data_IF_689218490215
#
_entry.id   IF_689218490215
#
_cell.length_a   1.000
_cell.length_b   1.000
_cell.length_c   1.000
_cell.angle_alpha   90.00
_cell.angle_beta   90.00
_cell.angle_gamma   90.00
#
_symmetry.space_group_name_H-M   'P 1'
#
loop_
_entity.id
_entity.type
_entity.pdbx_description
1 polymer ?
#
# COMPACT_ATOMS: atom_id res chain seq x y z
N UNK A 1 19.59 -34.72 -0.35
CA UNK A 1 18.92 -33.60 -0.98
C UNK A 1 18.90 -33.95 -2.36
N UNK A 2 17.33 -33.98 -2.59
CA UNK A 2 17.27 -34.34 -4.15
C UNK A 2 16.79 -32.47 -4.44
N UNK A 3 17.50 -32.13 -5.53
CA UNK A 3 17.05 -30.70 -6.47
C UNK A 3 16.10 -31.36 -7.51
N UNK A 4 15.06 -31.00 -7.48
CA UNK A 4 14.31 -31.31 -8.65
C UNK A 4 14.88 -29.97 -9.60
N UNK A 5 15.57 -30.88 -11.12
CA UNK A 5 16.08 -29.46 -11.71
C UNK A 5 14.73 -29.64 -12.57
N UNK A 6 14.07 -28.15 -12.33
CA UNK A 6 13.00 -27.71 -13.01
C UNK A 6 13.12 -28.11 -14.99
N UNK A 7 12.46 -28.38 -15.42
CA UNK A 7 12.72 -28.56 -17.29
C UNK A 7 12.66 -27.41 -17.49
N UNK A 8 13.71 -27.08 -18.31
CA UNK A 8 13.83 -25.68 -18.71
C UNK A 8 12.67 -25.00 -19.69
N UNK A 9 11.93 -23.95 -19.38
CA UNK A 9 10.93 -23.45 -20.15
C UNK A 9 11.59 -23.08 -21.35
N UNK A 10 10.07 -22.60 -22.58
CA UNK A 10 10.28 -21.92 -23.35
C UNK A 10 10.82 -20.27 -22.93
N UNK A 11 11.55 -19.91 -23.67
CA UNK A 11 12.86 -18.41 -23.13
C UNK A 11 11.49 -17.68 -23.69
N UNK A 12 11.90 -16.70 -22.49
CA UNK A 12 10.90 -15.44 -22.46
C UNK A 12 10.71 -14.54 -23.62
N UNK A 13 9.96 -14.51 -24.46
CA UNK A 13 9.72 -13.71 -25.96
C UNK A 13 10.03 -12.52 -25.28
N UNK A 14 9.84 -11.69 -24.29
CA UNK A 14 9.54 -10.46 -23.57
C UNK A 14 10.29 -10.24 -22.83
N UNK A 15 11.42 -9.27 -22.36
CA UNK A 15 12.12 -8.93 -20.87
C UNK A 15 10.82 -8.58 -20.16
N UNK A 16 11.67 -8.64 -18.32
CA UNK A 16 10.67 -8.45 -17.67
C UNK A 16 10.65 -7.13 -17.48
N UNK A 17 11.40 -5.88 -17.57
CA UNK A 17 11.22 -4.73 -17.54
C UNK A 17 10.30 -3.99 -18.60
N UNK A 18 10.42 -4.32 -19.40
CA UNK A 18 9.39 -3.86 -20.44
C UNK A 18 8.44 -4.19 -20.31
N UNK A 19 7.82 -5.87 -20.05
CA UNK A 19 6.48 -6.20 -19.32
C UNK A 19 5.98 -5.03 -18.25
N UNK A 20 7.00 -4.89 -17.08
CA UNK A 20 6.19 -4.22 -16.23
C UNK A 20 6.03 -2.56 -16.65
N UNK A 21 6.59 -1.82 -17.45
CA UNK A 21 6.69 -0.53 -17.88
C UNK A 21 5.42 -0.41 -18.99
N UNK A 22 5.13 -1.33 -19.84
CA UNK A 22 3.70 -1.62 -20.00
C UNK A 22 1.99 -1.59 -19.37
N UNK A 23 3.16 -2.79 -18.08
CA UNK A 23 1.64 -3.03 -17.32
C UNK A 23 1.39 -1.68 -16.33
N UNK A 24 2.63 -0.94 -16.23
CA UNK A 24 2.10 0.36 -15.32
C UNK A 24 1.47 1.57 -16.03
N UNK A 25 1.92 1.90 -17.28
CA UNK A 25 1.24 2.77 -17.77
C UNK A 25 -0.41 2.28 -18.35
N UNK A 26 -0.73 1.29 -18.41
CA UNK A 26 -1.99 0.54 -18.79
C UNK A 26 -2.91 1.06 -17.56
N UNK A 27 -1.83 0.53 -16.23
CA UNK A 27 -2.54 0.55 -14.81
C UNK A 27 -2.33 2.15 -14.48
N UNK A 28 -1.60 2.88 -14.76
CA UNK A 28 -1.89 5.02 -14.94
C UNK A 28 -3.02 4.83 -15.76
N UNK A 29 -3.53 4.45 -16.19
CA UNK A 29 -4.97 4.92 -17.66
C UNK A 29 -3.82 5.37 -18.43
N UNK A 30 -2.86 5.63 -18.79
CA UNK A 30 -1.86 6.62 -19.94
C UNK A 30 -2.25 5.61 -21.48
N UNK A 31 -2.70 4.16 -21.24
CA UNK A 31 -2.77 3.40 -22.26
C UNK A 31 -3.90 2.37 -22.26
N UNK A 32 -5.30 2.35 -22.97
CA UNK A 32 -6.11 0.70 -23.07
C UNK A 32 -4.76 -0.30 -23.69
N UNK A 33 -5.80 -1.30 -23.24
CA UNK A 33 -5.26 -2.23 -24.06
C UNK A 33 -4.81 -2.86 -25.46
N UNK A 34 -5.68 -2.41 -26.06
CA UNK A 34 -6.16 -2.18 -27.41
C UNK A 34 -4.74 -1.18 -27.95
N UNK A 35 -4.75 0.01 -27.67
CA UNK A 35 -3.82 1.02 -27.85
C UNK A 35 -2.26 0.70 -27.52
N UNK A 36 -2.10 0.32 -26.04
CA UNK A 36 -0.46 -0.92 -26.01
C UNK A 36 -0.12 -2.35 -26.79
N UNK A 37 -1.44 -2.31 -27.38
CA UNK A 37 -1.10 -3.58 -28.44
C UNK A 37 -0.48 -3.23 -29.33
N UNK A 38 -1.02 -2.04 -30.35
CA UNK A 38 -0.89 -1.50 -31.14
C UNK A 38 0.82 -0.70 -31.34
N UNK A 39 0.52 0.02 -30.24
CA UNK A 39 1.91 0.37 -29.99
C UNK A 39 3.02 0.02 -29.79
N UNK A 40 3.10 -1.07 -28.85
CA UNK A 40 4.12 -1.74 -28.42
C UNK A 40 4.44 -3.52 -29.82
N UNK A 41 3.42 -3.29 -30.50
CA UNK A 41 3.42 -4.73 -31.58
C UNK A 41 3.32 -6.20 -30.75
N UNK A 42 2.33 -6.10 -29.56
CA UNK A 42 2.12 -7.18 -28.57
C UNK A 42 1.19 -8.27 -29.30
N UNK A 43 1.80 -9.51 -29.31
CA UNK A 43 1.13 -11.00 -30.01
C UNK A 43 -0.87 -11.01 -29.69
N UNK A 44 -1.23 -9.85 -28.30
CA UNK A 44 -2.40 -10.22 -28.48
C UNK A 44 -2.41 -9.76 -26.75
N UNK A 45 -4.02 -9.35 -26.89
CA UNK A 45 -4.29 -8.31 -25.26
C UNK A 45 -4.60 -9.80 -24.16
N UNK A 46 -4.58 -11.16 -24.41
CA UNK A 46 -4.93 -11.88 -23.44
C UNK A 46 -3.56 -11.79 -23.20
N UNK A 47 -1.84 -11.60 -23.92
CA UNK A 47 -0.39 -11.30 -23.30
C UNK A 47 -0.46 -10.42 -22.72
N UNK A 48 -1.02 -9.29 -22.31
CA UNK A 48 -0.96 -8.37 -21.44
C UNK A 48 -1.49 -8.26 -20.49
N UNK A 49 -3.01 -9.06 -20.55
CA UNK A 49 -4.05 -9.21 -19.41
C UNK A 49 -3.00 -10.57 -18.27
N UNK A 50 -2.46 -11.33 -18.85
CA UNK A 50 -1.42 -12.24 -18.15
C UNK A 50 -0.14 -11.23 -17.05
N UNK A 51 0.27 -10.64 -18.27
CA UNK A 51 1.46 -9.44 -17.39
C UNK A 51 0.66 -8.58 -16.44
N UNK A 52 -0.41 -8.35 -16.56
CA UNK A 52 -0.85 -7.61 -15.82
C UNK A 52 -1.44 -8.08 -14.17
N UNK A 53 -1.78 -9.15 -14.50
CA UNK A 53 -2.24 -10.46 -13.25
C UNK A 53 -0.67 -11.03 -12.80
N UNK A 54 0.16 -11.06 -13.02
CA UNK A 54 1.08 -11.75 -13.04
C UNK A 54 2.26 -10.43 -12.09
N UNK A 55 2.16 -9.02 -12.63
CA UNK A 55 2.68 -7.77 -11.85
C UNK A 55 1.74 -7.75 -10.68
N UNK A 56 0.14 -7.75 -10.98
CA UNK A 56 -0.35 -7.49 -9.65
C UNK A 56 -0.29 -8.37 -8.40
N UNK A 57 -0.15 -9.59 -8.69
CA UNK A 57 0.47 -10.82 -7.66
C UNK A 57 1.63 -10.44 -6.99
N UNK A 58 2.61 -9.61 -7.80
CA UNK A 58 3.91 -9.76 -7.46
C UNK A 58 3.98 -8.63 -6.55
N UNK A 59 3.68 -7.60 -7.14
CA UNK A 59 3.72 -6.06 -5.91
C UNK A 59 2.65 -6.66 -4.56
N UNK A 60 1.62 -7.57 -4.88
CA UNK A 60 1.09 -8.19 -3.12
C UNK A 60 1.72 -8.97 -2.75
N UNK A 61 2.91 -9.72 -3.10
CA UNK A 61 3.74 -10.47 -2.04
C UNK A 61 4.99 -9.45 -1.50
N UNK A 62 6.01 -8.55 -2.61
CA UNK A 62 6.52 -7.59 -1.94
C UNK A 62 5.94 -6.77 -1.20
N UNK A 63 4.54 -6.31 -0.44
CA UNK A 63 4.40 -5.59 0.54
C UNK A 63 4.46 -4.12 -0.44
N UNK A 64 4.65 -4.16 -1.93
CA UNK A 64 4.80 -2.81 -2.09
C UNK A 64 3.80 -2.25 -2.57
N UNK A 65 3.19 -1.58 -2.32
CA UNK A 65 1.77 -1.00 -1.95
C UNK A 65 1.69 -0.43 -3.36
N UNK A 66 0.62 -0.71 -4.23
CA UNK A 66 0.35 -0.59 -5.97
C UNK A 66 -0.93 0.42 -5.00
N UNK A 67 -0.39 1.63 -5.57
CA UNK A 67 -0.45 3.06 -5.10
C UNK A 67 -1.53 3.34 -6.44
N UNK A 68 -2.50 2.38 -6.45
CA UNK A 68 -3.56 2.71 -7.88
C UNK A 68 -4.72 2.77 -7.69
N UNK A 69 -4.94 4.45 -7.43
CA UNK A 69 -6.57 4.94 -7.89
C UNK A 69 -6.59 4.79 -8.93
N UNK A 70 -7.55 3.12 -9.27
CA UNK A 70 -8.35 3.29 -10.75
C UNK A 70 -9.48 4.33 -10.68
N UNK A 71 -9.75 5.13 -10.96
CA UNK A 71 -10.69 5.66 -11.60
C UNK A 71 -10.41 4.80 -12.97
N UNK A 72 -11.75 4.44 -13.33
CA UNK A 72 -12.23 4.11 -14.64
C UNK A 72 -13.07 2.76 -14.69
N UNK A 73 -14.38 2.50 -14.51
CA UNK A 73 -15.52 1.43 -14.80
C UNK A 73 -15.56 1.38 -16.51
N UNK A 74 -16.08 0.39 -16.79
CA UNK A 74 -17.01 -0.34 -16.63
C UNK A 74 -17.24 -1.78 -16.68
N UNK A 75 -17.34 -2.56 -15.62
CA UNK A 75 -18.42 -3.44 -15.28
C UNK A 75 -19.16 -3.48 -13.95
N UNK A 76 -20.68 -3.39 -14.00
CA UNK A 76 -21.93 -3.61 -12.97
C UNK A 76 -21.66 -5.09 -12.32
N UNK A 77 -20.62 -5.49 -11.52
CA UNK A 77 -21.10 -6.04 -10.36
C UNK A 77 -19.92 -6.24 -9.67
N UNK A 78 -18.90 -5.22 -9.46
CA UNK A 78 -17.93 -4.92 -8.78
C UNK A 78 -18.26 -3.49 -7.41
N UNK A 79 -19.06 -3.08 -7.51
CA UNK A 79 -19.06 -1.55 -7.25
C UNK A 79 -19.57 -1.24 -6.01
N UNK A 80 -20.44 -2.66 -5.29
CA UNK A 80 -21.16 -2.65 -3.71
C UNK A 80 -19.68 -3.63 -3.02
N UNK A 81 -19.00 -3.91 -3.74
CA UNK A 81 -17.99 -4.86 -2.71
C UNK A 81 -17.01 -3.50 -2.50
N UNK A 82 -16.15 -2.77 -3.18
CA UNK A 82 -15.65 -2.01 -3.31
C UNK A 82 -15.88 -0.58 -2.32
N UNK A 83 -17.46 0.05 -2.00
CA UNK A 83 -17.56 1.03 -1.57
C UNK A 83 -17.87 0.50 0.03
N UNK A 84 -17.98 -0.83 0.04
CA UNK A 84 -18.71 -0.90 1.73
C UNK A 84 -16.69 -1.01 2.02
N UNK A 85 -16.07 -1.82 1.51
CA UNK A 85 -14.64 -1.75 2.03
C UNK A 85 -14.10 -0.44 2.17
N UNK A 86 -14.41 0.37 1.21
CA UNK A 86 -13.79 1.71 1.38
C UNK A 86 -14.33 2.12 2.85
N UNK A 87 -15.59 2.19 3.05
CA UNK A 87 -16.08 2.73 4.13
C UNK A 87 -15.91 2.36 5.49
N UNK A 88 -15.67 0.95 5.33
CA UNK A 88 -14.89 0.49 6.36
C UNK A 88 -13.72 1.01 6.70
N UNK A 89 -12.89 0.81 5.68
CA UNK A 89 -11.29 1.65 5.99
C UNK A 89 -11.56 3.17 6.19
N UNK A 90 -12.60 3.73 5.55
CA UNK A 90 -12.63 5.15 6.63
C UNK A 90 -13.01 5.11 7.94
N UNK A 91 -14.13 4.51 8.40
CA UNK A 91 -14.23 4.38 9.85
C UNK A 91 -13.25 4.11 10.67
N UNK A 92 -12.75 3.15 9.94
CA UNK A 92 -11.43 2.16 10.60
C UNK A 92 -10.79 3.55 11.21
N UNK A 93 -10.02 4.67 10.05
CA UNK A 93 -8.93 5.38 10.15
C UNK A 93 -9.61 6.62 11.01
N UNK A 94 -11.16 6.85 10.92
CA UNK A 94 -11.63 8.20 12.00
C UNK A 94 -11.54 7.60 13.02
N UNK A 95 -11.90 6.50 13.71
CA UNK A 95 -11.38 6.08 15.04
C UNK A 95 -10.16 5.72 15.20
N UNK A 96 -9.17 5.49 14.65
CA UNK A 96 -8.03 5.30 14.66
C UNK A 96 -7.12 7.03 15.28
N UNK A 97 -7.59 7.64 14.18
CA UNK A 97 -7.54 9.46 14.42
C UNK A 97 -8.21 9.86 15.93
N UNK A 98 -9.03 9.46 15.84
CA UNK A 98 -10.02 9.87 16.99
C UNK A 98 -9.16 9.11 18.74
N UNK A 99 -9.00 7.95 18.49
CA UNK A 99 -8.24 7.38 19.87
C UNK A 99 -6.88 7.58 19.79
N UNK A 100 -6.23 8.01 18.89
CA UNK A 100 -4.82 8.82 18.78
C UNK A 100 -4.85 10.17 19.27
N UNK A 101 -5.57 11.02 19.36
CA UNK A 101 -6.59 12.45 19.53
C UNK A 101 -6.34 12.51 20.92
N UNK A 102 -7.54 11.33 21.61
CA UNK A 102 -7.63 10.91 22.92
C UNK A 102 -6.13 10.70 23.96
N UNK A 103 -5.31 10.10 23.32
CA UNK A 103 -4.19 9.67 23.55
C UNK A 103 -2.84 10.78 23.93
N UNK A 104 -2.86 11.43 22.63
CA UNK A 104 -2.31 12.88 22.97
C UNK A 104 -2.76 13.79 24.01
N UNK A 105 -3.84 14.01 24.02
CA UNK A 105 -4.76 14.46 24.86
C UNK A 105 -4.70 13.99 27.11
N UNK A 106 -4.41 12.57 26.46
CA UNK A 106 -3.81 12.04 28.11
C UNK A 106 -2.49 12.51 28.22
N UNK A 107 -2.03 12.44 27.19
CA UNK A 107 -0.43 12.62 27.75
C UNK A 107 -0.24 13.94 28.33
N UNK A 108 -0.62 14.84 27.43
CA UNK A 108 -0.80 16.11 27.69
C UNK A 108 -1.12 16.53 29.17
N UNK A 109 -2.49 16.13 29.53
CA UNK A 109 -3.19 16.07 30.72
C UNK A 109 -1.95 15.41 32.20
N UNK A 110 -1.67 14.24 31.62
CA UNK A 110 -0.44 13.63 32.43
C UNK A 110 0.50 14.09 33.00
N UNK A 111 1.31 14.93 31.64
CA UNK A 111 2.07 15.69 31.89
C UNK A 111 2.01 17.23 32.62
N UNK A 112 1.22 17.84 32.31
CA UNK A 112 0.65 18.98 33.07
C UNK A 112 0.60 18.50 34.82
N UNK A 113 0.01 16.98 35.02
CA UNK A 113 -0.19 16.52 36.30
C UNK A 113 1.12 16.57 37.10
N UNK A 114 2.34 16.35 36.39
CA UNK A 114 3.49 16.53 36.72
C UNK A 114 3.79 17.74 37.27
N UNK A 115 4.01 18.72 36.38
CA UNK A 115 4.07 20.09 36.53
C UNK A 115 3.53 20.41 37.60
N UNK A 116 2.32 20.23 37.84
CA UNK A 116 1.70 20.58 38.95
C UNK A 116 1.91 20.15 39.95
N UNK A 117 2.19 18.86 40.41
CA UNK A 117 2.98 18.28 41.78
C UNK A 117 3.85 18.55 42.02
N UNK A 118 5.01 18.77 40.68
CA UNK A 118 6.58 19.78 40.99
C UNK A 118 6.40 20.87 41.93
N UNK A 119 5.54 21.56 41.28
CA UNK A 119 5.22 23.16 42.24
C UNK A 119 4.75 22.52 43.40
N UNK A 120 3.76 21.81 43.78
CA UNK A 120 3.19 21.77 44.91
C UNK A 120 3.73 21.31 46.21
N UNK A 121 4.71 20.26 45.40
CA UNK A 121 4.97 19.44 46.96
C UNK A 121 6.92 20.13 46.73
N UNK A 122 7.08 20.83 46.05
CA UNK A 122 8.21 20.94 45.86
C UNK A 122 9.58 19.86 45.70
N UNK A 123 9.13 18.55 45.02
CA UNK A 123 9.79 17.82 44.70
C UNK A 123 9.90 17.82 43.09
N UNK A 124 11.16 17.28 42.55
CA UNK A 124 12.03 16.74 41.20
C UNK A 124 11.58 15.58 40.67
N UNK A 125 10.80 15.32 40.37
CA UNK A 125 9.81 13.76 39.55
C UNK A 125 10.23 14.03 38.06
N UNK A 126 10.46 14.41 37.05
CA UNK A 126 11.01 14.51 36.18
C UNK A 126 12.35 14.08 36.07
N UNK A 127 13.38 13.08 35.31
CA UNK A 127 14.47 13.42 35.21
C UNK A 127 15.04 14.00 34.49
N UNK A 128 16.12 14.69 34.57
CA UNK A 128 17.07 15.81 33.87
C UNK A 128 18.04 14.94 33.08
N UNK A 129 17.53 16.01 31.84
CA UNK A 129 18.64 15.29 30.61
C UNK A 129 20.33 15.81 31.21
N UNK A 130 21.22 14.50 31.39
CA UNK A 130 22.73 15.03 31.68
C UNK A 130 22.77 13.60 32.61
N UNK A 131 22.24 13.00 33.30
CA UNK A 131 22.65 12.25 34.50
C UNK A 131 23.40 11.12 33.92
N UNK A 132 24.67 11.29 33.83
CA UNK A 132 25.55 9.92 33.18
C UNK A 132 24.44 8.27 33.44
N UNK A 133 24.77 7.61 32.36
CA UNK A 133 23.83 6.53 32.16
C UNK A 133 24.71 5.16 33.28
#
# INVERSE_FOLDING_TARGET
MNFKKSKAGRKPVYEQAFKNTVCLEILKGNLSLAEAKATYAIKGDGTIYRWIKEFTRNAKNDNLNPMITTNSSPNQKVQTYTDEKSRELQQKNEELQAALEMAKLKITALEVMIDVAESELNIDIRKKPGTKQ
#
